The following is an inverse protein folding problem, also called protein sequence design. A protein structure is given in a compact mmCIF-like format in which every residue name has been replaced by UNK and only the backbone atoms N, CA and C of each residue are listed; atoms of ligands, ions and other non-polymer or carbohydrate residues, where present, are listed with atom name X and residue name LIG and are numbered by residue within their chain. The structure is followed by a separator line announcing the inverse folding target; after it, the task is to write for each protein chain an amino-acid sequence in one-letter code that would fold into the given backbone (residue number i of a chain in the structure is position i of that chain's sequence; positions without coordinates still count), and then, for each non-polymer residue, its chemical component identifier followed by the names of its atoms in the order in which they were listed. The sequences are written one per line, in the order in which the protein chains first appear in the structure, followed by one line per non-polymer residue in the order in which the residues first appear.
data_IF_849340845951
#
_entry.id   IF_849340845951
#
_cell.length_a   1.000
_cell.length_b   1.000
_cell.length_c   1.000
_cell.angle_alpha   90.00
_cell.angle_beta   90.00
_cell.angle_gamma   90.00
#
_symmetry.space_group_name_H-M   'P 1'
#
loop_
_entity.id
_entity.type
_entity.pdbx_description
1 polymer ?
#
# COMPACT_ATOMS: atom_id res chain seq x y z
N UNK A 1 1.67 -8.43 11.61
CA UNK A 1 1.98 -9.35 11.17
C UNK A 1 1.26 -10.85 11.08
N UNK A 2 0.78 -11.84 9.89
CA UNK A 2 -0.65 -12.81 10.31
C UNK A 2 -1.58 -12.67 10.16
N UNK A 3 -1.78 -11.39 9.44
CA UNK A 3 -3.17 -11.57 8.36
C UNK A 3 -3.07 -12.56 7.33
N UNK A 4 -3.44 -13.21 6.58
CA UNK A 4 -3.78 -13.66 5.18
C UNK A 4 -3.89 -12.42 3.79
N UNK A 5 -3.51 -13.01 3.07
CA UNK A 5 -3.46 -12.08 1.66
C UNK A 5 -4.67 -11.21 1.54
N UNK A 6 -5.71 -12.20 1.95
CA UNK A 6 -7.46 -11.80 1.74
C UNK A 6 -7.70 -10.60 2.69
N UNK A 7 -6.88 -10.84 4.20
CA UNK A 7 -7.70 -9.74 4.94
C UNK A 7 -7.09 -8.75 5.35
N UNK A 8 -5.47 -8.52 4.50
CA UNK A 8 -4.37 -6.96 4.41
C UNK A 8 -5.35 -6.29 3.29
N UNK A 9 -5.64 -7.59 2.20
CA UNK A 9 -6.41 -5.65 1.09
C UNK A 9 -7.77 -5.80 1.62
N UNK A 10 -8.36 -6.63 1.97
CA UNK A 10 -9.36 -5.57 3.09
C UNK A 10 -9.21 -4.77 3.57
N UNK A 11 -8.53 -5.06 4.68
CA UNK A 11 -8.32 -3.71 5.44
C UNK A 11 -7.81 -2.34 4.60
N UNK A 12 -7.26 -2.65 3.69
CA UNK A 12 -7.02 -1.33 2.57
C UNK A 12 -7.78 -1.03 2.11
N UNK A 13 -8.75 -2.04 1.64
CA UNK A 13 -10.07 -1.80 0.81
C UNK A 13 -10.93 -0.52 1.63
N UNK A 14 -11.05 -0.77 3.10
CA UNK A 14 -12.02 -0.26 3.82
C UNK A 14 -11.01 0.99 4.35
N UNK A 15 -9.81 1.01 4.47
CA UNK A 15 -9.30 2.57 4.59
C UNK A 15 -8.53 3.34 4.12
N UNK A 16 -8.05 2.84 2.49
CA UNK A 16 -7.59 3.84 1.54
C UNK A 16 -8.31 5.12 1.22
N UNK A 17 -9.46 5.38 1.54
CA UNK A 17 -10.83 6.26 0.80
C UNK A 17 -10.02 7.25 1.86
N UNK A 18 -10.84 6.63 3.38
CA UNK A 18 -10.41 7.69 4.53
C UNK A 18 -9.00 8.47 4.66
N UNK A 19 -7.79 7.64 4.12
CA UNK A 19 -6.41 8.62 4.35
C UNK A 19 -6.63 9.18 3.31
N UNK A 20 -6.68 9.19 1.93
CA UNK A 20 -6.96 10.29 1.14
C UNK A 20 -7.94 11.59 1.67
N UNK A 21 -9.25 11.17 2.01
CA UNK A 21 -9.91 12.07 2.36
C UNK A 21 -9.80 13.18 3.72
N UNK A 22 -8.61 12.48 4.46
CA UNK A 22 -7.82 12.79 5.50
C UNK A 22 -6.94 13.94 5.67
N UNK A 23 -6.44 13.82 3.69
CA UNK A 23 -5.45 15.07 3.22
C UNK A 23 -4.12 14.10 3.13
N UNK A 24 -3.84 12.81 3.16
CA UNK A 24 -2.46 12.47 3.76
C UNK A 24 -1.90 12.55 2.46
N UNK A 25 -0.41 12.78 2.05
CA UNK A 25 0.10 12.56 1.00
C UNK A 25 0.65 11.52 0.51
N UNK A 26 0.94 10.71 1.49
CA UNK A 26 1.53 9.51 1.27
C UNK A 26 1.49 8.25 2.52
N UNK A 27 1.12 7.08 2.13
CA UNK A 27 1.48 5.96 3.18
C UNK A 27 2.27 4.99 3.01
N UNK A 28 2.61 4.01 3.69
CA UNK A 28 3.53 3.33 4.22
C UNK A 28 2.66 1.79 4.25
N UNK A 29 2.65 0.66 2.92
CA UNK A 29 1.83 -0.63 3.13
C UNK A 29 3.04 -1.71 3.54
N UNK A 30 3.35 -1.97 4.67
CA UNK A 30 3.90 -2.54 5.24
C UNK A 30 3.74 -4.29 5.04
N UNK A 31 3.75 -4.98 4.20
CA UNK A 31 3.70 -6.29 3.01
C UNK A 31 4.35 -7.33 3.39
N UNK A 32 6.15 -7.18 4.10
CA UNK A 32 6.99 -8.25 4.32
C UNK A 32 7.61 -8.53 2.82
N UNK A 33 8.65 -9.26 3.07
CA UNK A 33 9.16 -9.44 1.73
C UNK A 33 8.86 -10.89 1.47
N UNK A 34 8.90 -12.24 1.77
CA UNK A 34 8.26 -12.89 1.67
C UNK A 34 8.48 -13.28 0.04
N UNK A 35 7.35 -14.17 -0.68
CA UNK A 35 7.92 -14.66 -2.27
C UNK A 35 7.32 -13.40 -2.95
N UNK A 36 6.77 -11.75 -2.47
CA UNK A 36 6.12 -11.01 -3.32
C UNK A 36 5.03 -10.93 -3.56
N UNK A 37 4.17 -12.26 -3.20
CA UNK A 37 2.88 -12.07 -3.65
C UNK A 37 1.64 -10.80 -2.99
N UNK A 38 2.23 -10.51 -1.84
CA UNK A 38 1.55 -9.51 -0.84
C UNK A 38 1.75 -8.23 -1.60
N UNK A 39 3.21 -8.34 -2.01
CA UNK A 39 3.35 -6.82 -2.64
C UNK A 39 2.94 -6.55 -3.92
N UNK A 40 2.87 -7.57 -4.93
CA UNK A 40 1.89 -7.63 -6.27
C UNK A 40 0.74 -7.82 -5.97
N UNK A 41 -0.04 -8.12 -5.16
CA UNK A 41 -1.47 -7.84 -4.85
C UNK A 41 -1.86 -6.15 -4.58
N UNK A 42 -1.25 -5.96 -3.74
CA UNK A 42 -0.89 -4.54 -3.11
C UNK A 42 -0.82 -3.52 -4.23
N UNK A 43 0.32 -3.92 -4.82
CA UNK A 43 0.24 -3.02 -6.24
C UNK A 43 -0.47 -2.86 -6.95
N UNK A 44 -0.94 -3.99 -7.49
CA UNK A 44 -2.76 -4.17 -8.25
C UNK A 44 -3.50 -3.57 -8.06
N UNK A 45 -4.07 -3.46 -6.14
CA UNK A 45 -4.86 -3.03 -5.98
C UNK A 45 -5.25 -1.34 -5.80
N UNK A 46 -3.57 -0.83 -5.30
CA UNK A 46 -3.62 0.61 -5.12
C UNK A 46 -3.30 1.38 -6.83
N UNK A 47 -3.38 0.74 -8.11
CA UNK A 47 -2.83 1.34 -9.14
C UNK A 47 -3.98 1.92 -9.67
N UNK A 48 -5.06 0.78 -9.00
CA UNK A 48 -6.58 1.06 -9.75
C UNK A 48 -7.14 2.12 -9.27
N UNK A 49 -7.34 2.82 -8.11
CA UNK A 49 -7.62 3.82 -7.08
C UNK A 49 -7.05 4.92 -8.10
N UNK A 50 -8.54 5.60 -8.36
CA UNK A 50 -8.91 6.79 -8.98
C UNK A 50 -7.62 8.42 -8.00
N UNK A 51 -7.94 8.50 -6.80
CA UNK A 51 -7.32 9.29 -6.02
C UNK A 51 -5.69 8.69 -5.59
N UNK A 52 -5.33 7.63 -6.15
CA UNK A 52 -3.43 7.59 -6.02
C UNK A 52 -2.62 8.01 -7.07
N UNK A 53 -1.81 8.65 -6.75
CA UNK A 53 -1.39 9.50 -8.13
C UNK A 53 0.05 8.51 -8.50
N UNK A 54 0.39 7.22 -7.70
CA UNK A 54 1.70 6.47 -7.39
C UNK A 54 1.56 5.56 -6.71
N UNK A 55 2.91 4.99 -6.91
CA UNK A 55 3.23 4.02 -6.17
C UNK A 55 4.88 3.64 -6.02
N UNK A 56 5.47 3.45 -5.31
CA UNK A 56 7.24 2.95 -5.18
C UNK A 56 7.50 1.89 -3.90
N UNK A 57 8.44 1.45 -4.49
CA UNK A 57 9.19 0.93 -3.14
C UNK A 57 9.68 1.59 -1.75
N UNK A 58 9.95 0.87 -0.86
CA UNK A 58 10.09 1.62 -0.08
C UNK A 58 11.96 2.03 0.10
N UNK A 59 12.02 2.84 0.40
CA UNK A 59 13.60 2.89 0.44
C UNK A 59 14.28 2.28 1.68
N UNK A 60 15.68 2.20 1.52
CA UNK A 60 16.23 1.65 3.04
C UNK A 60 16.20 1.33 4.37
N UNK A 61 15.32 2.83 4.44
CA UNK A 61 15.03 3.34 6.15
C UNK A 61 13.60 2.83 6.13
N UNK A 62 12.56 2.69 4.95
CA UNK A 62 11.41 2.45 4.92
C UNK A 62 11.32 0.83 5.45
N UNK A 63 12.10 0.15 5.16
CA UNK A 63 11.78 -0.96 4.77
C UNK A 63 12.05 -1.86 3.73
N UNK A 64 12.15 -1.02 2.27
CA UNK A 64 12.70 -2.11 1.17
C UNK A 64 11.57 -2.41 0.53
N UNK A 65 12.39 -3.64 -0.29
CA UNK A 65 11.51 -4.01 -0.83
C UNK A 65 10.32 -4.88 0.04
N UNK A 66 10.30 -5.04 1.10
CA UNK A 66 9.05 -5.15 2.11
C UNK A 66 8.14 -4.03 2.38
N UNK A 67 8.01 -3.44 1.57
CA UNK A 67 7.05 -2.05 1.72
C UNK A 67 7.05 -1.43 0.42
N UNK A 68 5.70 -0.95 0.25
CA UNK A 68 5.13 -0.09 -0.88
C UNK A 68 4.62 1.50 -0.05
N UNK A 69 4.85 2.22 -0.99
CA UNK A 69 4.72 3.32 -0.49
C UNK A 69 3.77 3.98 -1.67
N UNK A 70 2.75 4.52 -1.05
CA UNK A 70 1.76 5.47 -1.76
C UNK A 70 1.50 6.65 -1.92
N UNK A 71 1.30 6.98 -2.88
CA UNK A 71 1.48 8.71 -3.37
C UNK A 71 -0.14 9.01 -3.83
N UNK A 72 -0.70 9.66 -2.59
CA UNK A 72 -2.17 10.40 -3.44
C UNK A 72 -1.73 11.72 -4.40
N UNK A 73 -3.09 12.26 -4.71
CA UNK A 73 -3.21 13.58 -5.99
C UNK A 73 -3.56 14.55 -4.75
N UNK A 74 -3.84 14.77 -4.08
CA UNK A 74 -3.62 15.75 -3.34
C UNK A 74 -2.60 16.91 -3.14
#
# INVERSE_FOLDING_TARGET
HGKTAREAIALLKYNMKSFYDRGLHEIFIVHGKGQGILRENVRAYVRNLPYVKGYRQGGRSEGGNGVTVVIFKN
#
